data_IF_928557415284
#
_entry.id   IF_928557415284
#
_cell.length_a   1.000
_cell.length_b   1.000
_cell.length_c   1.000
_cell.angle_alpha   90.00
_cell.angle_beta   90.00
_cell.angle_gamma   90.00
#
_symmetry.space_group_name_H-M   'P 1'
#
loop_
_entity.id
_entity.type
_entity.pdbx_description
1 polymer ?
#
# COMPACT_ATOMS: atom_id res chain seq x y z
N UNK A 1 -14.29 -35.69 49.18
CA UNK A 1 -13.51 -35.52 48.96
C UNK A 1 -13.36 -35.36 47.58
N UNK A 2 -12.87 -33.73 47.59
CA UNK A 2 -12.96 -33.46 46.30
C UNK A 2 -11.25 -34.14 45.80
N UNK A 3 -11.29 -34.14 44.36
CA UNK A 3 -10.56 -34.08 43.51
C UNK A 3 -9.99 -32.64 42.15
N UNK A 4 -9.31 -32.08 42.37
CA UNK A 4 -9.03 -30.98 41.91
C UNK A 4 -8.88 -31.16 40.11
N UNK A 5 -9.40 -30.78 39.52
CA UNK A 5 -9.02 -30.80 38.08
C UNK A 5 -8.00 -29.24 37.45
N UNK A 6 -6.91 -30.05 37.90
CA UNK A 6 -5.71 -29.16 37.78
C UNK A 6 -6.32 -28.71 36.04
N UNK A 7 -6.20 -27.30 35.74
CA UNK A 7 -6.72 -26.66 34.28
C UNK A 7 -5.20 -25.85 33.56
N UNK A 8 -4.43 -27.30 33.24
CA UNK A 8 -3.31 -27.15 32.15
C UNK A 8 -3.15 -26.09 31.32
N UNK A 9 -2.31 -25.24 31.76
CA UNK A 9 -2.03 -24.36 30.37
C UNK A 9 -2.39 -24.27 29.20
N UNK A 10 -2.73 -22.99 28.72
CA UNK A 10 -3.26 -23.12 26.76
C UNK A 10 -2.10 -22.48 26.29
N UNK A 11 -0.76 -22.62 26.36
CA UNK A 11 0.57 -22.22 25.85
C UNK A 11 0.05 -21.25 24.22
N UNK A 12 0.49 -20.24 23.88
CA UNK A 12 0.43 -19.19 23.09
C UNK A 12 0.29 -19.84 21.80
N UNK A 13 -0.86 -19.47 21.38
CA UNK A 13 -0.89 -18.91 20.10
C UNK A 13 -0.22 -18.18 19.72
N UNK A 14 1.07 -17.67 19.45
CA UNK A 14 2.18 -16.85 18.24
C UNK A 14 1.57 -17.20 17.26
N UNK A 15 0.54 -16.53 16.54
CA UNK A 15 -0.06 -16.04 15.44
C UNK A 15 0.74 -15.54 14.22
N UNK A 16 1.96 -16.51 14.00
CA UNK A 16 2.06 -16.01 12.52
C UNK A 16 1.75 -17.03 11.40
N UNK A 17 0.53 -16.13 11.23
CA UNK A 17 -0.33 -16.57 9.77
C UNK A 17 1.01 -16.65 9.04
N UNK A 18 0.86 -17.25 8.02
CA UNK A 18 1.80 -16.73 7.26
C UNK A 18 1.37 -16.54 6.19
N UNK A 19 1.35 -14.81 6.02
CA UNK A 19 1.13 -14.18 4.79
C UNK A 19 1.78 -14.52 3.57
N UNK A 20 2.54 -14.96 3.21
CA UNK A 20 3.89 -14.91 2.39
C UNK A 20 2.73 -15.87 1.21
N UNK A 21 1.75 -16.40 1.73
CA UNK A 21 1.26 -17.32 0.31
C UNK A 21 -0.11 -16.73 -0.22
N UNK A 22 -0.02 -14.85 0.09
CA UNK A 22 -1.36 -14.25 -0.76
C UNK A 22 -1.46 -13.93 -1.75
N UNK A 23 -2.36 -14.33 -2.47
CA UNK A 23 -2.15 -14.43 -3.75
C UNK A 23 -1.53 -12.56 -4.36
N UNK A 24 -2.03 -11.87 -3.58
CA UNK A 24 -1.78 -10.22 -3.45
C UNK A 24 -0.25 -10.11 -3.62
N UNK A 25 -0.16 -10.48 -2.39
CA UNK A 25 1.61 -10.74 -1.94
C UNK A 25 2.43 -10.79 -3.45
N UNK A 26 1.61 -12.13 -3.46
CA UNK A 26 2.91 -12.78 -4.95
C UNK A 26 2.64 -11.74 -5.81
N UNK A 27 1.64 -11.21 -6.66
CA UNK A 27 1.46 -10.43 -7.42
C UNK A 27 2.77 -8.65 -7.36
N UNK A 28 3.14 -8.75 -5.79
CA UNK A 28 4.13 -7.75 -5.65
C UNK A 28 5.29 -8.34 -5.69
N UNK A 29 5.31 -9.51 -5.16
CA UNK A 29 6.94 -9.78 -5.86
C UNK A 29 6.66 -9.73 -7.53
N UNK A 30 6.04 -10.41 -8.19
CA UNK A 30 6.31 -10.29 -9.48
C UNK A 30 5.98 -8.90 -10.33
N UNK A 31 6.09 -8.13 -9.80
CA UNK A 31 5.23 -6.85 -10.64
C UNK A 31 3.93 -6.46 -11.30
N UNK A 32 3.25 -7.75 -11.06
CA UNK A 32 1.89 -7.83 -11.64
C UNK A 32 1.12 -6.77 -11.48
N UNK A 33 0.11 -6.46 -12.03
CA UNK A 33 -0.68 -5.31 -12.55
C UNK A 33 -2.33 -6.48 -12.29
N UNK A 34 -2.82 -6.21 -11.61
CA UNK A 34 -4.25 -7.17 -10.93
C UNK A 34 -5.14 -6.98 -12.64
N UNK A 35 -6.14 -7.90 -13.30
CA UNK A 35 -7.15 -7.77 -13.81
C UNK A 35 -7.81 -6.98 -13.41
N UNK A 36 -8.24 -5.54 -14.42
CA UNK A 36 -8.95 -4.84 -13.89
C UNK A 36 -10.00 -4.64 -13.74
N UNK A 37 -11.24 -5.62 -14.49
CA UNK A 37 -12.51 -5.59 -15.09
C UNK A 37 -13.26 -6.38 -13.58
N UNK A 38 -12.43 -6.94 -12.18
CA UNK A 38 -13.43 -7.24 -11.39
C UNK A 38 -13.40 -5.81 -10.81
N UNK A 39 -13.01 -5.27 -10.69
CA UNK A 39 -13.13 -3.57 -9.64
C UNK A 39 -14.28 -2.76 -10.76
N UNK A 40 -14.02 -2.81 -11.99
CA UNK A 40 -14.49 -2.14 -12.99
C UNK A 40 -15.91 -1.99 -12.73
N UNK A 41 -16.64 -3.66 -12.63
CA UNK A 41 -17.74 -4.18 -12.91
C UNK A 41 -17.82 -3.30 -11.04
N UNK A 42 -17.46 -4.08 -9.98
CA UNK A 42 -17.99 -3.68 -8.73
C UNK A 42 -18.28 -2.13 -8.89
N UNK A 43 -17.00 -1.34 -9.47
CA UNK A 43 -17.45 0.47 -9.46
C UNK A 43 -18.45 0.49 -10.25
N UNK A 44 -18.77 0.06 -11.36
CA UNK A 44 -20.26 -0.16 -12.21
C UNK A 44 -21.60 -0.34 -11.75
N UNK A 45 -21.45 -1.52 -10.67
CA UNK A 45 -22.44 -1.72 -9.43
C UNK A 45 -22.65 -0.60 -8.72
N UNK A 46 -21.78 -0.29 -7.95
CA UNK A 46 -22.17 1.19 -6.86
C UNK A 46 -22.93 2.42 -7.55
N UNK A 47 -22.34 2.36 -8.90
CA UNK A 47 -22.47 3.96 -9.99
C UNK A 47 -24.28 3.46 -10.23
N UNK A 48 -24.29 2.28 -10.62
CA UNK A 48 -25.73 2.11 -11.21
C UNK A 48 -26.84 2.21 -9.93
N UNK A 49 -26.33 1.57 -8.41
CA UNK A 49 -27.33 1.48 -7.04
C UNK A 49 -27.09 3.40 -6.56
N UNK A 50 -25.96 3.97 -7.00
CA UNK A 50 -26.63 5.51 -6.82
C UNK A 50 -27.13 6.23 -7.75
N UNK A 51 -27.13 6.10 -9.17
CA UNK A 51 -28.18 6.54 -9.88
C UNK A 51 -29.77 6.13 -9.66
N UNK A 52 -29.72 4.87 -9.29
CA UNK A 52 -31.36 4.33 -8.87
C UNK A 52 -31.61 5.05 -7.71
N UNK A 53 -30.84 5.47 -6.74
CA UNK A 53 -31.28 6.22 -5.46
C UNK A 53 -31.56 7.75 -5.89
N UNK A 54 -30.77 8.31 -6.65
CA UNK A 54 -30.96 9.69 -7.21
C UNK A 54 -31.86 9.90 -7.95
N UNK A 55 -32.33 9.13 -8.96
CA UNK A 55 -33.94 8.82 -9.41
C UNK A 55 -34.94 8.94 -8.48
N UNK A 56 -35.00 7.96 -7.41
CA UNK A 56 -35.54 7.93 -6.87
C UNK A 56 -36.11 8.93 -5.44
N UNK A 57 -34.65 9.23 -5.22
CA UNK A 57 -34.74 10.47 -4.33
C UNK A 57 -35.23 12.04 -5.41
N UNK A 58 -35.61 11.97 -6.56
CA UNK A 58 -35.95 12.62 -7.40
C UNK A 58 -37.31 12.73 -7.80
N UNK A 59 -37.69 11.18 -7.75
CA UNK A 59 -39.46 10.99 -8.14
C UNK A 59 -40.39 11.31 -7.05
N UNK A 60 -39.39 10.77 -5.86
CA UNK A 60 -40.15 11.26 -4.15
C UNK A 60 -39.85 12.33 -3.27
N UNK A 61 -39.10 13.59 -3.85
CA UNK A 61 -38.75 14.80 -3.68
C UNK A 61 -39.45 15.46 -2.43
N UNK A 62 -41.05 15.35 -2.87
CA UNK A 62 -42.19 16.08 -1.84
C UNK A 62 -42.28 15.41 -0.82
N UNK A 63 -42.21 14.18 -0.64
CA UNK A 63 -41.99 13.23 0.22
C UNK A 63 -40.97 13.69 1.41
N UNK A 64 -40.22 13.97 0.85
CA UNK A 64 -38.71 14.12 1.70
C UNK A 64 -38.48 15.64 2.14
N UNK A 65 -38.84 16.84 1.36
CA UNK A 65 -38.91 18.24 1.76
C UNK A 65 -39.72 17.62 3.25
N UNK A 66 -41.36 16.88 2.84
CA UNK A 66 -42.53 16.88 4.03
C UNK A 66 -41.98 16.10 5.13
N UNK A 67 -40.74 15.69 5.45
CA UNK A 67 -40.67 14.32 6.25
C UNK A 67 -40.09 14.56 7.70
N UNK A 68 -40.29 14.48 8.53
CA UNK A 68 -40.00 14.65 9.90
C UNK A 68 -38.80 14.19 10.54
N UNK A 69 -38.15 13.38 9.59
CA UNK A 69 -36.98 12.69 9.82
C UNK A 69 -36.13 13.31 10.23
N UNK A 70 -35.10 13.38 11.06
CA UNK A 70 -33.92 14.03 11.30
C UNK A 70 -32.51 14.73 10.49
N UNK A 71 -32.92 13.77 9.65
CA UNK A 71 -31.62 13.89 8.59
C UNK A 71 -32.54 13.59 7.20
N UNK A 72 -33.73 14.34 6.39
CA UNK A 72 -33.91 13.95 5.19
C UNK A 72 -33.10 13.90 4.05
N UNK A 73 -32.06 14.61 3.75
CA UNK A 73 -31.18 14.85 2.94
C UNK A 73 -30.23 13.59 2.93
N UNK A 74 -29.85 12.89 3.77
CA UNK A 74 -28.62 12.04 3.50
C UNK A 74 -28.49 10.92 2.63
N UNK A 75 -29.90 10.57 2.54
CA UNK A 75 -30.08 9.38 1.38
C UNK A 75 -30.07 9.87 0.13
N UNK A 76 -30.40 11.15 -0.31
CA UNK A 76 -29.94 11.89 -1.46
C UNK A 76 -28.59 12.31 -1.54
N UNK A 77 -27.93 12.52 -0.79
CA UNK A 77 -26.64 12.77 -0.81
C UNK A 77 -25.63 11.58 -0.76
N UNK A 78 -26.21 10.93 0.23
CA UNK A 78 -25.41 9.29 -0.28
C UNK A 78 -25.45 9.01 -1.68
N UNK A 79 -26.55 8.95 -2.00
CA UNK A 79 -26.65 8.79 -3.58
C UNK A 79 -26.01 9.61 -4.50
N UNK A 80 -26.13 10.20 -4.38
CA UNK A 80 -25.04 11.61 -5.36
C UNK A 80 -23.79 10.89 -5.33
N UNK A 81 -23.10 10.75 -3.99
CA UNK A 81 -21.77 10.47 -3.90
C UNK A 81 -21.86 8.98 -4.72
N UNK A 82 -22.32 8.01 -4.10
CA UNK A 82 -22.01 6.68 -4.98
C UNK A 82 -22.15 6.67 -6.61
N UNK A 83 -22.70 7.97 -6.84
CA UNK A 83 -22.74 8.33 -8.13
C UNK A 83 -21.81 8.63 -8.92
N UNK A 84 -21.25 10.02 -8.37
CA UNK A 84 -20.06 10.47 -8.95
C UNK A 84 -18.21 9.66 -8.33
N UNK A 85 -18.45 8.87 -7.08
CA UNK A 85 -17.14 8.02 -6.56
C UNK A 85 -16.78 7.20 -7.59
N UNK A 86 -18.12 6.18 -8.54
CA UNK A 86 -17.85 5.27 -9.76
C UNK A 86 -16.79 6.01 -10.50
N UNK A 87 -17.34 6.83 -11.53
CA UNK A 87 -16.58 7.41 -12.78
C UNK A 87 -14.97 8.11 -11.97
N UNK A 88 -15.01 8.49 -11.04
CA UNK A 88 -13.92 9.32 -10.20
C UNK A 88 -13.12 8.68 -10.13
N UNK A 89 -13.13 7.33 -9.39
CA UNK A 89 -12.34 5.92 -9.35
C UNK A 89 -11.97 5.36 -10.40
N UNK A 90 -12.66 5.07 -11.56
CA UNK A 90 -12.45 4.54 -13.00
C UNK A 90 -11.39 5.36 -13.67
N UNK A 91 -11.77 7.38 -13.84
CA UNK A 91 -10.49 7.45 -14.32
C UNK A 91 -9.29 7.67 -13.31
N UNK A 92 -9.48 7.65 -11.70
CA UNK A 92 -8.20 7.81 -10.83
C UNK A 92 -7.14 5.99 -11.31
N UNK A 93 -8.11 4.92 -11.41
CA UNK A 93 -7.57 3.50 -11.81
C UNK A 93 -6.81 3.70 -13.21
N UNK A 94 -7.33 4.35 -14.10
CA UNK A 94 -6.82 4.48 -15.37
C UNK A 94 -5.42 5.45 -15.64
N UNK A 95 -5.43 6.31 -14.98
CA UNK A 95 -4.29 7.72 -14.88
C UNK A 95 -3.20 6.72 -14.12
N UNK A 96 -3.53 6.13 -13.09
CA UNK A 96 -2.45 5.46 -12.32
C UNK A 96 -2.22 4.03 -12.79
N UNK A 97 -3.04 3.38 -13.40
CA UNK A 97 -2.72 2.20 -14.15
C UNK A 97 -1.61 2.91 -15.55
N UNK A 98 -1.44 3.68 -15.87
CA UNK A 98 -0.52 4.52 -16.96
C UNK A 98 0.86 4.72 -16.22
N UNK A 99 0.70 5.29 -15.07
CA UNK A 99 1.92 5.88 -14.41
C UNK A 99 2.68 4.49 -13.97
N UNK A 100 2.12 3.74 -13.08
CA UNK A 100 2.65 2.53 -12.29
C UNK A 100 3.12 1.60 -13.85
N UNK A 101 2.68 1.12 -15.20
CA UNK A 101 3.22 0.77 -16.49
C UNK A 101 4.41 1.49 -16.63
N UNK A 102 4.53 2.86 -16.83
CA UNK A 102 5.74 3.69 -17.18
C UNK A 102 6.54 3.09 -16.02
N UNK A 103 6.40 3.12 -15.31
CA UNK A 103 7.54 3.14 -13.68
C UNK A 103 8.01 1.33 -14.13
N UNK A 104 6.65 0.30 -14.18
CA UNK A 104 7.93 -0.61 -14.44
C UNK A 104 8.20 -1.19 -16.15
N UNK A 105 8.03 -0.36 -16.74
CA UNK A 105 8.87 -0.02 -17.89
C UNK A 105 10.54 0.85 -17.36
N UNK A 106 10.54 1.14 -16.72
CA UNK A 106 11.65 2.13 -16.50
C UNK A 106 12.68 0.92 -15.27
N UNK A 107 11.76 0.38 -14.71
CA UNK A 107 12.57 -0.94 -13.79
C UNK A 107 13.08 -1.77 -15.07
N UNK A 108 12.22 -1.89 -15.77
CA UNK A 108 12.97 -2.83 -16.45
C UNK A 108 13.89 -2.96 -17.57
N UNK A 109 14.09 -1.64 -17.84
CA UNK A 109 15.05 -0.63 -18.80
C UNK A 109 16.51 -0.71 -17.92
N UNK A 110 16.09 -0.22 -16.67
CA UNK A 110 17.38 -0.23 -15.55
C UNK A 110 17.85 -1.83 -15.22
N UNK A 111 17.42 -3.10 -15.99
CA UNK A 111 18.06 -4.24 -15.61
C UNK A 111 18.50 -4.59 -14.36
N UNK A 112 17.24 -3.79 -13.20
CA UNK A 112 17.52 -4.41 -11.62
C UNK A 112 16.09 -5.74 -11.95
N UNK A 113 16.36 -6.95 -11.09
CA UNK A 113 15.80 -7.80 -10.67
C UNK A 113 14.92 -7.84 -9.15
N UNK A 114 14.14 -7.13 -9.40
CA UNK A 114 13.46 -6.67 -7.95
C UNK A 114 12.77 -7.94 -7.48
N UNK A 115 12.95 -8.37 -5.71
CA UNK A 115 12.55 -9.34 -5.19
C UNK A 115 11.00 -8.93 -5.00
N UNK A 116 10.71 -7.98 -4.63
CA UNK A 116 8.91 -6.81 -4.20
C UNK A 116 9.13 -5.02 -5.20
N UNK A 117 8.00 -5.28 -5.42
CA UNK A 117 7.23 -4.11 -5.83
C UNK A 117 6.34 -3.56 -4.43
N UNK A 118 6.44 -2.47 -3.76
CA UNK A 118 5.72 -1.48 -3.60
C UNK A 118 5.25 -0.12 -3.91
N UNK A 119 4.04 -0.53 -4.69
CA UNK A 119 3.39 0.94 -5.06
C UNK A 119 2.92 1.90 -3.49
N UNK A 120 2.94 2.76 -4.11
CA UNK A 120 2.96 3.58 -2.70
C UNK A 120 2.23 4.70 -3.13
N UNK A 121 1.34 5.97 -2.49
CA UNK A 121 0.70 7.01 -2.65
C UNK A 121 1.45 7.93 -2.89
N UNK A 122 1.26 8.85 -3.70
CA UNK A 122 1.96 10.12 -4.13
C UNK A 122 2.01 11.21 -3.09
N UNK A 123 0.96 10.85 -2.54
CA UNK A 123 0.80 12.08 -1.51
C UNK A 123 1.03 11.29 0.20
N UNK A 124 1.60 11.64 0.39
CA UNK A 124 1.28 10.85 2.06
C UNK A 124 -0.01 12.04 2.69
N UNK A 125 -1.34 11.28 3.22
CA UNK A 125 -1.68 11.98 3.79
C UNK A 125 -1.83 12.64 5.39
N UNK A 126 -0.35 12.01 5.83
CA UNK A 126 -0.06 12.92 7.09
C UNK A 126 1.23 13.19 7.13
N UNK A 127 1.67 14.28 7.04
CA UNK A 127 2.68 15.07 6.26
C UNK A 127 3.55 14.63 7.80
N UNK A 128 4.59 14.56 6.90
CA UNK A 128 6.11 15.46 7.42
C UNK A 128 7.65 14.84 6.91
N UNK A 129 7.70 14.37 6.29
CA UNK A 129 9.23 14.27 5.46
C UNK A 129 8.25 14.18 3.81
N UNK A 130 8.76 15.54 3.16
CA UNK A 130 8.05 15.68 2.00
C UNK A 130 9.44 15.00 0.83
N UNK A 131 9.25 13.76 0.55
CA UNK A 131 10.36 13.58 -0.36
C UNK A 131 10.26 14.61 -1.70
N UNK A 132 11.76 15.36 -2.35
CA UNK A 132 11.48 16.63 -3.13
C UNK A 132 11.17 15.76 -4.38
N UNK A 133 10.78 16.91 -5.37
CA UNK A 133 10.59 16.45 -6.35
C UNK A 133 11.05 15.59 -6.86
N UNK A 134 11.39 14.81 -7.81
CA UNK A 134 10.22 14.04 -8.25
C UNK A 134 9.29 13.02 -7.19
N UNK A 135 8.57 13.27 -6.65
CA UNK A 135 7.64 12.03 -5.61
C UNK A 135 8.04 10.85 -6.05
N UNK A 136 8.46 9.75 -5.30
CA UNK A 136 8.11 8.56 -5.47
C UNK A 136 6.73 8.08 -5.68
N UNK A 137 6.22 7.01 -6.05
CA UNK A 137 5.03 6.49 -6.65
C UNK A 137 5.49 4.87 -6.06
N UNK A 138 6.47 4.38 -6.34
CA UNK A 138 6.61 2.80 -6.14
C UNK A 138 7.75 2.99 -5.86
N UNK A 139 8.41 1.52 -4.99
CA UNK A 139 9.76 1.44 -4.40
C UNK A 139 9.53 0.01 -4.82
N UNK A 140 11.34 -0.34 -5.24
CA UNK A 140 11.29 -1.81 -5.21
C UNK A 140 12.35 -2.42 -4.13
N UNK A 141 12.21 -3.61 -4.24
CA UNK A 141 13.02 -4.11 -2.91
C UNK A 141 14.23 -5.02 -4.06
N UNK A 142 15.59 -5.12 -3.50
CA UNK A 142 16.31 -6.21 -3.51
C UNK A 142 17.47 -6.64 -2.73
N UNK A 143 18.72 -6.63 -3.12
CA UNK A 143 19.98 -7.34 -2.52
C UNK A 143 20.37 -6.17 -2.11
N UNK A 144 20.68 -5.39 -2.75
CA UNK A 144 21.25 -3.85 -2.76
C UNK A 144 20.44 -2.70 -1.24
N UNK A 145 18.85 -3.03 -1.40
CA UNK A 145 18.83 -2.00 -0.77
C UNK A 145 16.80 -1.67 -1.43
N UNK A 146 16.45 -0.80 -1.25
CA UNK A 146 15.40 -0.08 -1.32
C UNK A 146 15.66 0.76 -2.57
N UNK A 147 14.69 0.76 -3.38
CA UNK A 147 15.32 1.71 -4.51
C UNK A 147 13.66 2.55 -4.98
N UNK A 148 13.78 3.67 -4.95
CA UNK A 148 12.15 4.24 -4.98
C UNK A 148 12.28 5.21 -6.49
N UNK A 149 11.25 5.31 -6.98
CA UNK A 149 10.95 5.01 -8.67
C UNK A 149 9.51 6.20 -8.59
N UNK A 150 9.71 6.95 -9.43
CA UNK A 150 8.63 8.21 -10.31
C UNK A 150 8.12 7.73 -11.52
N UNK A 151 7.75 8.21 -11.74
CA UNK A 151 7.17 7.87 -13.35
C UNK A 151 7.89 8.99 -14.33
N UNK A 152 8.18 10.21 -13.46
CA UNK A 152 9.08 11.30 -14.34
C UNK A 152 10.24 11.06 -14.37
N UNK A 153 11.19 9.80 -13.81
CA UNK A 153 12.82 9.55 -14.22
C UNK A 153 12.26 8.25 -14.62
N UNK A 154 13.73 8.14 -15.08
CA UNK A 154 13.96 7.14 -16.16
C UNK A 154 15.09 5.71 -14.99
N UNK A 155 15.31 6.27 -14.13
CA UNK A 155 16.77 6.04 -12.94
C UNK A 155 15.52 6.17 -11.99
N UNK A 156 15.73 5.22 -10.39
CA UNK A 156 15.53 5.52 -9.32
C UNK A 156 15.94 7.30 -8.73
N UNK A 157 14.66 7.61 -8.21
CA UNK A 157 14.58 8.84 -7.74
C UNK A 157 15.44 9.04 -6.18
N UNK A 158 15.60 7.42 -5.50
CA UNK A 158 16.31 8.01 -4.29
C UNK A 158 16.71 6.31 -3.94
N UNK A 159 17.78 6.35 -3.49
CA UNK A 159 18.37 4.50 -3.46
C UNK A 159 18.33 4.49 -1.78
N UNK A 160 18.32 3.46 -1.03
CA UNK A 160 18.27 3.43 0.72
C UNK A 160 19.03 1.84 0.53
N UNK A 161 20.48 1.70 0.78
CA UNK A 161 20.78 0.65 1.69
C UNK A 161 20.62 -0.36 2.44
N UNK A 162 20.08 -1.30 2.33
CA UNK A 162 19.84 -1.84 3.92
C UNK A 162 20.64 -1.39 4.96
N UNK A 163 22.00 -1.47 4.61
CA UNK A 163 22.92 -1.50 6.12
C UNK A 163 21.86 0.09 6.53
N UNK A 164 21.70 0.92 5.75
CA UNK A 164 21.44 2.40 6.30
C UNK A 164 19.88 2.57 6.79
N UNK A 165 18.99 1.26 6.75
CA UNK A 165 17.83 0.99 7.51
C UNK A 165 18.01 0.86 8.95
N UNK A 166 17.96 1.49 10.01
CA UNK A 166 17.85 1.54 11.00
C UNK A 166 16.46 0.51 11.40
N UNK A 167 15.52 1.30 11.53
CA UNK A 167 14.05 0.54 11.75
C UNK A 167 12.86 0.43 10.75
N UNK A 168 12.05 -0.74 10.72
CA UNK A 168 10.73 -0.78 9.91
C UNK A 168 9.76 -0.40 10.89
N UNK A 169 8.76 0.28 11.03
CA UNK A 169 7.71 0.71 12.12
C UNK A 169 6.30 1.11 11.19
N UNK A 170 5.27 0.87 11.99
CA UNK A 170 3.92 0.93 11.40
C UNK A 170 3.41 2.64 11.69
N UNK A 171 3.63 3.74 10.71
CA UNK A 171 3.01 4.71 10.67
C UNK A 171 1.56 4.90 11.57
N UNK A 172 0.99 5.32 12.73
CA UNK A 172 0.02 5.50 12.73
C UNK A 172 -0.70 6.82 12.85
N UNK A 173 -1.98 7.19 12.61
CA UNK A 173 -2.18 8.62 12.61
C UNK A 173 -3.39 8.55 13.63
N UNK A 174 -4.06 9.16 14.16
CA UNK A 174 -5.40 9.89 15.16
C UNK A 174 -6.83 10.10 14.31
N UNK A 175 -8.07 9.01 14.13
CA UNK A 175 -8.58 9.23 12.97
C UNK A 175 -10.08 9.19 13.97
N UNK A 176 -10.55 10.73 13.88
CA UNK A 176 -11.95 10.97 14.79
C UNK A 176 -11.59 9.82 16.47
N UNK A 177 -10.43 10.03 17.11
CA UNK A 177 -10.17 9.58 18.67
C UNK A 177 -9.63 8.22 18.29
N UNK A 178 -9.55 6.85 17.15
CA UNK A 178 -8.81 5.85 17.41
C UNK A 178 -7.86 5.92 16.35
N UNK A 179 -6.91 5.36 16.92
CA UNK A 179 -5.15 5.20 16.47
C UNK A 179 -5.78 4.03 15.39
N UNK A 180 -5.48 4.43 14.24
CA UNK A 180 -5.25 4.46 12.51
C UNK A 180 -4.06 3.81 12.28
N UNK A 181 -3.26 2.47 11.95
CA UNK A 181 -2.38 2.46 10.75
C UNK A 181 -2.44 3.06 9.17
N UNK A 182 -1.52 4.06 9.00
CA UNK A 182 -1.84 4.53 7.48
C UNK A 182 -0.56 4.45 6.70
N UNK A 183 0.48 4.33 7.06
CA UNK A 183 1.76 3.57 6.50
C UNK A 183 2.66 2.65 7.47
N UNK A 184 4.12 2.73 6.55
CA UNK A 184 5.23 2.24 7.37
C UNK A 184 6.63 3.42 7.82
N UNK A 185 6.98 3.69 8.46
CA UNK A 185 7.66 4.23 8.80
C UNK A 185 9.25 3.65 8.45
N UNK A 186 10.15 4.49 7.96
CA UNK A 186 11.65 3.66 7.11
C UNK A 186 12.35 5.02 8.20
N UNK A 187 13.02 3.54 9.20
CA UNK A 187 13.64 5.21 10.12
C UNK A 187 14.94 4.84 9.86
N UNK A 188 15.92 5.31 9.38
CA UNK A 188 17.72 5.90 8.85
C UNK A 188 18.31 6.06 9.32
N UNK A 189 19.40 5.34 9.57
CA UNK A 189 20.76 6.92 10.52
C UNK A 189 20.63 7.83 9.82
N UNK A 190 21.07 7.76 8.41
CA UNK A 190 21.40 9.22 7.94
C UNK A 190 20.71 9.99 7.65
N UNK A 191 19.53 9.57 6.85
CA UNK A 191 18.48 10.75 6.27
C UNK A 191 17.26 10.94 7.43
N UNK A 192 17.53 10.69 8.56
CA UNK A 192 15.95 10.59 9.13
C UNK A 192 15.09 9.37 9.26
N UNK A 193 14.08 10.00 9.14
CA UNK A 193 12.86 8.49 9.05
C UNK A 193 12.30 9.15 7.84
N UNK A 194 11.27 8.91 7.18
CA UNK A 194 10.41 8.98 6.09
C UNK A 194 9.25 7.53 5.91
N UNK A 195 7.80 8.47 5.72
CA UNK A 195 6.56 7.53 5.61
C UNK A 195 6.59 6.98 4.46
N UNK A 196 6.40 5.75 3.85
CA UNK A 196 5.58 5.13 2.89
C UNK A 196 4.49 4.76 3.33
N UNK A 197 3.06 4.75 2.25
CA UNK A 197 1.74 4.83 1.82
C UNK A 197 1.95 3.43 1.60
N UNK A 198 1.82 2.05 1.94
CA UNK A 198 1.38 1.53 0.60
C UNK A 198 0.03 1.37 -0.02
N UNK A 199 0.05 0.86 -1.08
CA UNK A 199 -1.31 0.27 -1.94
C UNK A 199 -0.88 -1.33 -2.13
N UNK A 200 -1.96 -1.90 -2.17
CA UNK A 200 -2.61 -2.96 -1.84
C UNK A 200 -2.24 -3.99 -3.21
N UNK A 201 -2.40 -2.80 -4.48
CA UNK A 201 -2.04 -3.43 -5.72
C UNK A 201 -1.25 -2.29 -6.78
N UNK A 202 -0.73 -2.67 -7.25
CA UNK A 202 -0.16 -2.12 -8.77
C UNK A 202 -1.33 -1.52 -9.60
N UNK A 203 -1.62 -0.29 -9.83
CA UNK A 203 -2.68 0.16 -10.61
C UNK A 203 -3.70 0.73 -10.00
N UNK A 204 -3.81 0.36 -8.58
CA UNK A 204 -5.14 0.86 -7.56
C UNK A 204 -4.54 2.46 -7.22
N UNK A 205 -5.87 3.41 -7.32
CA UNK A 205 -5.42 4.48 -6.55
C UNK A 205 -5.47 4.52 -5.18
N UNK A 206 -5.94 3.52 -4.67
CA UNK A 206 -5.53 3.54 -3.04
C UNK A 206 -4.70 3.58 -1.78
N UNK A 207 -4.62 3.61 -0.93
CA UNK A 207 -3.91 3.00 0.36
C UNK A 207 -4.44 1.95 0.03
N UNK A 208 -3.54 0.49 1.38
CA UNK A 208 -3.87 -0.73 2.03
C UNK A 208 -4.46 -0.47 3.11
N UNK A 209 -5.20 -1.32 3.54
CA UNK A 209 -5.93 -1.17 4.76
C UNK A 209 -4.79 -1.60 5.70
N UNK A 210 -5.22 -1.07 7.31
CA UNK A 210 -4.43 -1.20 8.15
C UNK A 210 -3.79 -2.83 8.47
N UNK A 211 -4.46 -4.06 8.20
CA UNK A 211 -3.99 -5.49 8.08
C UNK A 211 -3.25 -5.43 6.57
N UNK A 212 -3.16 -4.89 5.63
CA UNK A 212 -2.39 -4.78 4.27
C UNK A 212 -1.09 -4.51 4.65
N UNK A 213 -1.14 -3.32 5.57
CA UNK A 213 0.37 -2.22 5.82
C UNK A 213 1.12 -3.44 6.80
N UNK A 214 0.33 -3.50 7.94
CA UNK A 214 1.09 -5.32 8.79
C UNK A 214 1.60 -6.20 7.70
N UNK A 215 1.00 -6.72 6.69
CA UNK A 215 1.78 -7.36 6.05
C UNK A 215 2.64 -6.92 4.96
N UNK A 216 2.47 -6.09 4.49
CA UNK A 216 3.81 -5.57 3.79
C UNK A 216 4.89 -4.93 4.61
N UNK A 217 4.90 -4.85 5.97
CA UNK A 217 5.79 -4.47 6.79
C UNK A 217 5.95 -5.73 7.42
N UNK A 218 5.72 -6.45 7.40
CA UNK A 218 6.24 -8.39 7.85
C UNK A 218 6.89 -8.31 6.92
N UNK A 219 6.53 -8.66 5.40
CA UNK A 219 7.50 -9.51 4.52
C UNK A 219 8.64 -8.10 4.01
N UNK A 220 8.30 -7.07 4.46
CA UNK A 220 9.76 -6.00 4.07
C UNK A 220 11.00 -6.33 5.40
N UNK A 221 10.30 -6.92 6.46
CA UNK A 221 11.13 -6.86 7.11
C UNK A 221 11.86 -8.46 6.95
N UNK A 222 11.39 -9.29 6.42
CA UNK A 222 11.67 -10.74 6.02
C UNK A 222 12.61 -10.68 4.92
N UNK A 223 12.40 -9.54 4.02
CA UNK A 223 13.59 -9.41 2.73
C UNK A 223 14.60 -9.05 3.74
N UNK A 224 14.76 -7.80 4.08
CA UNK A 224 15.56 -7.49 4.73
C UNK A 224 16.81 -8.34 5.62
N UNK A 225 16.10 -9.55 6.24
CA UNK A 225 16.82 -10.21 7.11
C UNK A 225 17.30 -11.44 6.04
N UNK A 226 16.21 -11.71 5.14
CA UNK A 226 16.93 -12.75 3.62
C UNK A 226 17.94 -12.31 3.42
N UNK A 227 18.39 -10.94 2.74
CA UNK A 227 18.87 -10.07 1.77
C UNK A 227 20.20 -9.53 2.39
N UNK A 228 19.53 -8.76 3.78
CA UNK A 228 21.35 -8.05 4.54
C UNK A 228 21.75 -9.15 5.14
N UNK A 229 21.42 -10.43 5.47
CA UNK A 229 22.01 -11.83 5.85
C UNK A 229 23.44 -12.47 4.44
N UNK A 230 23.06 -11.79 3.11
CA UNK A 230 23.67 -12.28 2.13
C UNK A 230 25.00 -11.27 2.06
N UNK A 231 26.53 -11.59 2.48
CA UNK A 231 27.24 -10.87 3.02
C UNK A 231 27.56 -11.01 1.19
N UNK A 232 28.50 -9.50 0.44
CA UNK A 232 28.39 -9.31 -1.17
C UNK A 232 29.16 -10.84 -1.32
N UNK A 233 28.80 -11.64 -2.10
CA UNK A 233 29.80 -12.76 -2.30
C UNK A 233 29.99 -12.35 -4.18
N UNK A 234 30.56 -11.22 -3.91
CA UNK A 234 30.82 -10.64 -5.41
C UNK A 234 31.96 -9.91 -5.90
N UNK A 235 32.80 -9.53 -4.89
CA UNK A 235 34.25 -8.99 -4.59
C UNK A 235 35.43 -10.33 -5.30
N UNK A 236 35.99 -10.23 -6.63
CA UNK A 236 37.07 -11.02 -6.78
C UNK A 236 38.41 -10.29 -6.32
N UNK A 237 39.18 -11.10 -5.53
CA UNK A 237 40.30 -10.55 -4.29
C UNK A 237 41.02 -9.58 -5.37
N UNK A 238 41.27 -8.62 -4.47
CA UNK A 238 42.42 -7.59 -5.46
C UNK A 238 43.61 -8.47 -4.52
N UNK A 239 44.03 -8.80 -5.48
CA UNK A 239 45.70 -9.54 -5.59
C UNK A 239 46.41 -8.68 -4.98
N UNK A 240 46.91 -8.93 -3.78
CA UNK A 240 47.73 -7.83 -3.01
C UNK A 240 49.35 -8.32 -4.19
N UNK A 241 49.38 -7.04 -4.47
CA UNK A 241 50.72 -6.93 -5.76
C UNK A 241 52.08 -5.92 -4.35
N UNK A 242 52.41 -6.80 -3.50
CA UNK A 242 53.77 -6.74 -2.97
C UNK A 242 54.85 -6.30 -4.23
N UNK A 243 55.11 -5.51 -4.44
CA UNK A 243 56.40 -4.83 -4.72
C UNK A 243 56.84 -3.47 -3.96
#
# INVERSE_FOLDING_TARGET
MSRSRTIGGRDGQDGTVEYSGERWVQRLRDGEMPKRWPFLLGLAIVTVAGGTGVVFSITHLDALLHSEARRPFAVPLFSVILLVLGPVAAVLSRMRGRSDRRILASIRRHGTTPRFHLPVVRRGEYTLDDFPEPRPEMWTVDAAGLHAWSPERETPVFDLAWSAVHSLELASAEVRGQRVDTGIWIITEDVGRFTVQPRPAIGRPFGASATKIHIVMQVLRSLRRELGSQPDAGRPGRTRTER
#
